data_IF_098338976202
#
_entry.id   IF_098338976202
#
_cell.length_a   1.000
_cell.length_b   1.000
_cell.length_c   1.000
_cell.angle_alpha   90.00
_cell.angle_beta   90.00
_cell.angle_gamma   90.00
#
_symmetry.space_group_name_H-M   'P 1'
#
loop_
_entity.id
_entity.type
_entity.pdbx_description
1 polymer ?
#
# COMPACT_ATOMS: atom_id res chain seq x y z
N UNK A 1 5.45 -38.33 -7.67
CA UNK A 1 5.07 -37.59 -7.73
C UNK A 1 4.26 -37.00 -6.45
N UNK A 2 3.42 -37.87 -5.32
CA UNK A 2 3.05 -37.86 -4.36
C UNK A 2 4.22 -36.56 -3.23
N UNK A 3 5.50 -37.15 -3.08
CA UNK A 3 6.55 -36.34 -2.58
C UNK A 3 6.75 -34.87 -3.06
N UNK A 4 6.79 -34.68 -4.35
CA UNK A 4 6.50 -33.45 -5.05
C UNK A 4 5.25 -32.84 -4.87
N UNK A 5 4.02 -33.15 -4.83
CA UNK A 5 3.13 -32.23 -4.56
C UNK A 5 3.23 -31.86 -3.00
N UNK A 6 2.84 -32.65 -1.73
CA UNK A 6 3.52 -32.19 -0.66
C UNK A 6 4.33 -31.39 -0.38
N UNK A 7 5.43 -31.07 -1.12
CA UNK A 7 6.49 -30.23 -1.17
C UNK A 7 6.11 -28.88 -1.32
N UNK A 8 5.16 -28.50 -2.38
CA UNK A 8 5.01 -27.87 -2.89
C UNK A 8 3.71 -26.94 -2.82
N UNK A 9 3.07 -28.17 -2.70
CA UNK A 9 1.33 -27.48 -2.63
C UNK A 9 1.07 -27.98 -0.60
N UNK A 10 -0.05 -26.88 -0.80
CA UNK A 10 -0.71 -26.87 0.86
C UNK A 10 -1.66 -28.16 0.90
N UNK A 11 -2.44 -28.32 2.06
CA UNK A 11 -3.24 -28.74 2.29
C UNK A 11 -4.92 -28.52 2.34
N UNK A 12 -5.83 -28.61 2.37
CA UNK A 12 -7.20 -27.63 2.51
C UNK A 12 -7.54 -26.84 3.70
N UNK A 13 -6.50 -26.95 4.57
CA UNK A 13 -6.31 -26.44 6.21
C UNK A 13 -5.82 -24.82 5.60
N UNK A 14 -4.71 -25.24 5.07
CA UNK A 14 -3.28 -24.69 4.83
C UNK A 14 -4.43 -23.57 3.75
N UNK A 15 -4.95 -23.78 2.85
CA UNK A 15 -5.06 -23.09 2.07
C UNK A 15 -6.25 -21.95 2.32
N UNK A 16 -7.25 -22.63 3.63
CA UNK A 16 -8.28 -21.67 3.92
C UNK A 16 -7.96 -20.98 4.84
N UNK A 17 -6.41 -21.23 5.77
CA UNK A 17 -5.91 -19.95 6.37
C UNK A 17 -5.41 -18.68 5.52
N UNK A 18 -4.60 -19.44 4.39
CA UNK A 18 -4.11 -18.28 3.44
C UNK A 18 -5.07 -17.27 2.91
N UNK A 19 -6.40 -18.13 2.43
CA UNK A 19 -7.85 -17.56 1.66
C UNK A 19 -8.27 -16.21 3.22
N UNK A 20 -8.39 -16.86 4.09
CA UNK A 20 -8.98 -15.88 5.48
C UNK A 20 -8.11 -14.89 5.40
N UNK A 21 -7.19 -15.11 5.00
CA UNK A 21 -6.26 -13.50 5.71
C UNK A 21 -5.98 -12.60 4.18
N UNK A 22 -5.60 -13.07 3.08
CA UNK A 22 -5.82 -12.63 2.10
C UNK A 22 -6.70 -12.11 1.29
N UNK A 23 -7.88 -12.44 1.22
CA UNK A 23 -9.27 -12.57 0.75
C UNK A 23 -9.79 -11.28 1.74
N UNK A 24 -9.67 -11.09 2.88
CA UNK A 24 -10.33 -9.82 3.10
C UNK A 24 -9.17 -8.34 2.98
N UNK A 25 -8.09 -8.68 2.64
CA UNK A 25 -7.01 -7.65 2.29
C UNK A 25 -7.53 -7.02 0.67
N UNK A 26 -7.26 -8.31 -0.38
CA UNK A 26 -7.84 -8.09 -1.28
C UNK A 26 -9.38 -7.02 -1.64
N UNK A 27 -10.08 -7.93 -1.13
CA UNK A 27 -11.37 -6.90 -0.75
C UNK A 27 -11.31 -5.80 -0.12
N UNK A 28 -11.06 -5.17 0.80
CA UNK A 28 -10.40 -3.90 1.72
C UNK A 28 -9.75 -3.18 0.78
N UNK A 29 -8.41 -3.53 0.20
CA UNK A 29 -7.98 -2.88 -1.30
C UNK A 29 -9.10 -2.48 -2.44
N UNK A 30 -9.82 -3.00 -2.89
CA UNK A 30 -10.17 -3.42 -4.01
C UNK A 30 -11.17 -2.25 -3.80
N UNK A 31 -11.67 -2.33 -2.61
CA UNK A 31 -12.75 -1.35 -2.07
C UNK A 31 -12.76 -0.18 -2.10
N UNK A 32 -11.39 0.25 -1.26
CA UNK A 32 -11.34 1.22 -1.17
C UNK A 32 -10.58 1.91 -2.63
N UNK A 33 -9.92 1.77 -3.46
CA UNK A 33 -9.36 1.97 -4.74
C UNK A 33 -10.84 2.48 -5.65
N UNK A 34 -11.92 1.38 -6.06
CA UNK A 34 -12.74 1.89 -6.29
C UNK A 34 -13.29 3.24 -5.50
N UNK A 35 -13.45 3.28 -4.32
CA UNK A 35 -14.12 4.56 -3.92
C UNK A 35 -13.22 5.94 -3.98
N UNK A 36 -11.92 5.82 -3.97
CA UNK A 36 -11.08 7.30 -4.36
C UNK A 36 -11.24 6.90 -5.86
N UNK A 37 -11.77 6.54 -6.94
CA UNK A 37 -11.92 7.02 -7.83
C UNK A 37 -12.98 7.34 -7.80
N UNK A 38 -14.00 6.85 -7.11
CA UNK A 38 -15.42 7.89 -7.03
C UNK A 38 -15.70 9.09 -6.53
N UNK A 39 -14.68 9.20 -5.56
CA UNK A 39 -14.07 10.81 -4.61
C UNK A 39 -13.88 11.64 -5.84
N UNK A 40 -12.56 11.19 -6.51
CA UNK A 40 -12.12 11.87 -7.42
C UNK A 40 -13.44 12.44 -8.89
N UNK A 41 -14.05 11.45 -9.12
CA UNK A 41 -14.92 12.03 -9.91
C UNK A 41 -15.59 12.95 -9.26
N UNK A 42 -16.69 12.71 -8.05
CA UNK A 42 -17.39 13.47 -7.70
C UNK A 42 -16.97 15.10 -7.53
N UNK A 43 -15.73 15.30 -6.93
CA UNK A 43 -14.47 16.47 -6.95
C UNK A 43 -14.75 17.01 -8.05
N UNK A 44 -14.06 16.51 -9.18
CA UNK A 44 -13.98 16.69 -10.59
C UNK A 44 -15.46 17.47 -11.36
N UNK A 45 -16.47 16.86 -10.69
CA UNK A 45 -17.91 17.90 -11.31
C UNK A 45 -18.00 18.85 -10.53
N UNK A 46 -17.26 19.25 -9.23
CA UNK A 46 -17.65 20.49 -8.89
C UNK A 46 -16.67 21.52 -9.74
N UNK A 47 -15.28 20.97 -10.30
CA UNK A 47 -14.46 22.17 -10.91
C UNK A 47 -13.64 21.82 -10.97
N UNK A 48 -12.59 22.26 -11.73
CA UNK A 48 -11.04 22.00 -12.40
C UNK A 48 -10.30 22.42 -10.89
N UNK A 49 -10.61 23.94 -10.74
CA UNK A 49 -10.08 24.00 -9.89
C UNK A 49 -9.56 23.70 -8.31
N UNK A 50 -10.90 23.34 -8.24
CA UNK A 50 -11.62 22.38 -7.00
C UNK A 50 -11.32 21.10 -7.09
N UNK A 51 -10.86 20.36 -7.86
CA UNK A 51 -10.44 19.00 -8.16
C UNK A 51 -8.80 19.11 -7.97
N UNK A 52 -8.03 19.84 -8.04
CA UNK A 52 -6.80 20.17 -8.55
C UNK A 52 -6.35 20.70 -6.82
N UNK A 53 -6.81 21.61 -6.59
CA UNK A 53 -6.27 21.63 -4.95
C UNK A 53 -6.50 20.75 -4.40
N UNK A 54 -7.43 19.71 -4.60
CA UNK A 54 -7.98 18.45 -3.39
C UNK A 54 -7.00 17.65 -3.63
N UNK A 55 -6.71 17.31 -5.42
CA UNK A 55 -5.69 16.55 -6.15
C UNK A 55 -3.99 17.16 -5.38
N UNK A 56 -3.53 18.12 -5.32
CA UNK A 56 -2.52 18.52 -4.59
C UNK A 56 -2.06 18.16 -3.22
N UNK A 57 -3.46 18.22 -2.08
CA UNK A 57 -3.26 18.40 -0.83
C UNK A 57 -3.14 16.47 -0.45
N UNK A 58 -4.08 15.91 -1.55
CA UNK A 58 -4.00 14.70 -1.24
C UNK A 58 -2.78 13.83 -1.73
N UNK A 59 -1.73 14.55 -2.71
CA UNK A 59 -0.69 14.02 -2.71
C UNK A 59 0.50 14.15 -1.50
N UNK A 60 0.10 15.72 -0.95
CA UNK A 60 1.25 16.08 0.81
C UNK A 60 0.51 15.01 1.45
N UNK A 61 -0.89 15.02 2.04
CA UNK A 61 -1.14 13.95 2.68
C UNK A 61 -0.84 12.22 2.27
N UNK A 62 -0.17 12.17 1.31
CA UNK A 62 0.35 10.52 1.10
C UNK A 62 1.69 10.61 1.41
N UNK A 63 2.57 11.29 1.83
CA UNK A 63 3.95 11.51 2.29
C UNK A 63 3.30 11.11 3.69
N UNK A 64 2.14 11.87 4.09
CA UNK A 64 2.18 11.33 5.68
C UNK A 64 1.75 9.69 5.64
N UNK A 65 0.75 9.57 4.96
CA UNK A 65 0.46 8.15 4.78
C UNK A 65 1.09 7.12 4.53
N UNK A 66 2.27 7.45 3.64
CA UNK A 66 3.77 6.58 3.41
C UNK A 66 4.69 6.39 4.73
N UNK A 67 4.37 7.60 5.95
CA UNK A 67 5.48 8.02 6.88
C UNK A 67 4.64 6.62 8.29
N UNK A 68 3.28 6.33 8.11
CA UNK A 68 2.66 5.97 9.04
C UNK A 68 2.87 4.48 8.88
N UNK A 69 2.73 3.85 7.23
CA UNK A 69 2.65 3.18 6.98
C UNK A 69 4.22 2.35 7.01
N UNK A 70 5.17 2.78 6.92
CA UNK A 70 6.51 2.17 7.44
C UNK A 70 6.74 2.62 8.78
N UNK A 71 6.07 3.40 9.59
CA UNK A 71 6.64 3.35 11.07
C UNK A 71 5.62 1.98 11.81
N UNK A 72 4.16 1.45 10.91
CA UNK A 72 3.42 0.69 11.66
C UNK A 72 3.94 -1.02 11.06
N UNK A 73 4.54 -0.77 10.10
CA UNK A 73 4.99 -1.50 9.14
C UNK A 73 6.25 -2.11 9.90
N UNK A 74 7.14 -1.53 10.67
CA UNK A 74 8.66 -1.73 10.72
C UNK A 74 8.54 -2.63 12.25
N UNK A 75 7.10 -2.30 12.88
CA UNK A 75 7.06 -3.11 14.15
C UNK A 75 6.54 -3.81 13.89
N UNK A 76 5.12 -3.97 12.91
CA UNK A 76 4.59 -5.15 12.42
C UNK A 76 5.58 -6.53 12.45
N UNK A 77 6.45 -6.58 11.57
CA UNK A 77 7.49 -7.65 11.72
C UNK A 77 7.70 -8.22 12.93
N UNK A 78 7.81 -7.72 14.02
CA UNK A 78 7.39 -7.77 16.12
C UNK A 78 6.47 -8.26 15.94
N UNK A 79 5.66 -7.70 16.22
CA UNK A 79 3.95 -8.23 16.52
C UNK A 79 3.82 -9.55 15.80
N UNK A 80 3.90 -9.99 14.51
CA UNK A 80 3.33 -11.25 13.73
C UNK A 80 4.35 -11.96 14.55
N UNK A 81 5.75 -12.40 14.95
CA UNK A 81 6.48 -12.92 15.82
C UNK A 81 6.16 -13.64 17.20
N UNK A 82 5.72 -11.95 17.62
CA UNK A 82 5.35 -11.85 19.41
C UNK A 82 3.92 -12.88 19.23
N UNK A 83 3.34 -12.64 18.26
CA UNK A 83 2.06 -13.13 18.58
C UNK A 83 2.31 -14.67 18.19
N UNK A 84 3.04 -14.98 17.29
CA UNK A 84 3.58 -16.54 17.09
C UNK A 84 4.05 -17.34 18.05
N UNK A 85 4.39 -16.64 19.38
CA UNK A 85 5.26 -17.28 20.69
C UNK A 85 4.35 -17.05 21.78
N UNK A 86 2.87 -16.19 21.69
CA UNK A 86 1.63 -16.11 21.92
C UNK A 86 2.10 -15.02 23.10
N UNK A 87 3.42 -14.38 23.18
CA UNK A 87 3.50 -13.14 23.77
C UNK A 87 3.17 -11.87 24.09
N UNK A 88 2.16 -11.82 24.65
CA UNK A 88 1.12 -10.95 25.14
C UNK A 88 1.68 -9.75 24.98
N UNK A 89 2.61 -9.75 26.06
CA UNK A 89 2.94 -7.99 26.19
C UNK A 89 4.08 -7.63 25.32
N UNK A 90 5.07 -8.70 24.44
CA UNK A 90 5.61 -8.09 23.43
C UNK A 90 4.63 -7.59 22.10
N UNK A 91 3.51 -8.07 22.04
CA UNK A 91 2.51 -7.71 21.29
C UNK A 91 2.07 -6.00 21.95
N UNK A 92 2.30 -5.58 22.75
CA UNK A 92 1.62 -4.76 23.48
C UNK A 92 2.92 -3.61 23.50
N UNK A 93 3.77 -3.67 23.62
CA UNK A 93 5.10 -2.72 23.31
C UNK A 93 5.20 -2.67 22.01
N UNK A 94 4.93 -3.32 21.03
CA UNK A 94 5.19 -3.12 19.40
C UNK A 94 3.86 -2.42 19.03
N UNK A 95 2.27 -2.54 19.74
CA UNK A 95 1.55 -1.67 19.77
C UNK A 95 1.36 -0.19 20.06
N UNK A 96 2.26 0.27 21.36
CA UNK A 96 2.66 0.80 21.73
C UNK A 96 3.66 1.71 21.29
N UNK A 97 4.46 1.29 20.71
CA UNK A 97 5.47 2.17 19.56
C UNK A 97 5.03 2.21 18.37
N UNK A 98 4.37 1.68 17.92
CA UNK A 98 3.39 2.68 16.60
C UNK A 98 3.03 3.59 16.93
N UNK A 99 1.87 3.43 18.17
CA UNK A 99 1.35 4.75 18.50
C UNK A 99 2.20 5.87 18.84
N UNK A 100 3.00 5.98 19.45
CA UNK A 100 4.05 6.86 19.72
C UNK A 100 4.73 7.28 18.71
N UNK A 101 5.22 6.70 17.85
CA UNK A 101 5.70 6.77 16.60
C UNK A 101 4.54 7.47 15.61
N UNK A 102 3.27 6.96 15.95
CA UNK A 102 2.22 7.90 15.20
C UNK A 102 2.19 8.69 15.77
N UNK A 103 1.83 9.11 16.54
CA UNK A 103 1.18 10.46 17.67
C UNK A 103 2.44 11.51 16.92
N UNK A 104 3.90 11.15 17.19
CA UNK A 104 5.30 11.74 16.66
C UNK A 104 5.22 12.90 15.17
N UNK A 105 4.57 11.14 14.13
CA UNK A 105 4.39 12.00 12.99
C UNK A 105 3.39 12.42 12.29
N UNK A 106 2.35 12.57 13.35
CA UNK A 106 0.69 13.02 13.24
C UNK A 106 1.02 14.55 13.43
N UNK A 107 1.83 14.45 14.80
CA UNK A 107 2.06 16.09 15.45
C UNK A 107 3.03 16.93 14.73
N UNK A 108 4.20 16.25 13.55
CA UNK A 108 4.94 16.77 13.12
C UNK A 108 4.40 16.76 11.39
N UNK A 109 3.61 16.40 10.90
CA UNK A 109 2.29 16.53 9.81
C UNK A 109 1.51 18.07 9.98
N UNK A 110 1.07 17.79 11.44
CA UNK A 110 0.42 19.59 11.87
C UNK A 110 1.54 20.36 11.53
N UNK A 111 2.27 20.31 12.28
CA UNK A 111 3.21 21.49 12.05
C UNK A 111 3.56 21.73 10.92
N UNK A 112 3.78 21.08 9.88
CA UNK A 112 4.35 21.36 8.82
C UNK A 112 2.95 21.60 7.75
N UNK A 113 1.85 21.24 8.26
CA UNK A 113 0.72 22.01 6.95
C UNK A 113 0.32 23.30 7.52
N UNK A 114 0.33 23.20 9.14
CA UNK A 114 -0.37 24.69 9.44
C UNK A 114 0.51 25.74 9.08
N UNK A 115 1.81 25.44 9.53
CA UNK A 115 2.78 26.46 8.97
C UNK A 115 3.06 26.67 7.86
N UNK A 116 3.46 25.73 6.85
CA UNK A 116 4.14 25.59 5.67
C UNK A 116 2.98 25.38 4.34
N UNK A 117 1.46 24.61 4.65
CA UNK A 117 0.59 24.56 4.13
C UNK A 117 0.38 25.27 3.00
N UNK A 118 0.54 27.10 2.89
CA UNK A 118 0.00 27.48 1.32
C UNK A 118 1.59 27.34 0.65
N UNK A 119 2.53 27.24 0.90
CA UNK A 119 3.55 27.02 0.55
C UNK A 119 3.91 25.84 -0.29
N UNK A 120 3.64 25.07 0.77
CA UNK A 120 3.96 23.49 -0.24
C UNK A 120 2.60 23.41 -1.33
N UNK A 121 1.65 24.03 -0.95
CA UNK A 121 0.55 23.91 -2.15
C UNK A 121 1.01 24.64 -3.09
N UNK A 122 1.68 25.92 -3.50
CA UNK A 122 2.08 27.09 -4.27
C UNK A 122 3.37 26.06 -5.19
N UNK A 123 3.78 25.44 -4.29
CA UNK A 123 5.16 24.75 -4.84
C UNK A 123 4.89 23.84 -6.17
N UNK A 124 3.15 23.14 -6.08
CA UNK A 124 2.77 22.65 -7.37
C UNK A 124 2.28 23.69 -8.25
N UNK A 125 2.27 24.53 -8.30
CA UNK A 125 1.55 25.74 -8.73
C UNK A 125 2.15 26.57 -9.74
N UNK A 126 3.54 26.54 -9.42
CA UNK A 126 4.71 26.98 -10.15
C UNK A 126 4.55 26.53 -11.73
N UNK A 127 4.39 27.98 -12.77
CA UNK A 127 3.84 27.79 -13.81
C UNK A 127 3.16 27.42 -14.84
N UNK A 128 2.16 26.95 -14.01
CA UNK A 128 0.65 26.92 -14.96
C UNK A 128 -0.48 27.85 -14.27
N UNK A 129 -1.21 27.76 -14.94
CA UNK A 129 -2.54 28.70 -15.03
C UNK A 129 -2.24 30.00 -15.11
N UNK A 130 -3.80 30.91 -15.04
CA UNK A 130 -3.96 32.09 -14.58
C UNK A 130 -3.98 32.39 -13.33
N UNK A 131 -3.86 33.40 -12.82
CA UNK A 131 -3.26 34.19 -10.98
C UNK A 131 -4.56 33.91 -10.71
N UNK A 132 -5.86 33.76 -11.11
CA UNK A 132 -7.01 33.63 -10.59
C UNK A 132 -7.46 32.15 -10.48
N UNK A 133 -6.97 31.72 -11.50
CA UNK A 133 -7.38 29.85 -10.90
C UNK A 133 -6.03 29.75 -10.49
N UNK A 134 -4.63 29.90 -9.77
CA UNK A 134 -4.00 30.12 -9.19
C UNK A 134 -4.58 29.97 -7.62
N UNK A 135 -5.30 31.55 -7.43
CA UNK A 135 -6.01 31.53 -6.13
C UNK A 135 -7.05 30.88 -6.24
N UNK A 136 -7.40 30.27 -6.48
CA UNK A 136 -8.77 29.72 -6.52
C UNK A 136 -8.24 28.35 -5.94
N UNK A 137 -7.14 27.75 -6.41
CA UNK A 137 -6.91 26.15 -6.67
C UNK A 137 -5.85 26.07 -5.11
N UNK A 138 -5.57 27.10 -4.65
CA UNK A 138 -4.79 27.37 -3.23
C UNK A 138 -5.85 27.49 -2.15
N UNK A 139 -7.15 28.37 -2.64
CA UNK A 139 -8.23 28.49 -1.33
C UNK A 139 -8.82 27.42 -1.15
N UNK A 140 -9.38 26.76 -2.31
CA UNK A 140 -9.73 25.22 -1.98
C UNK A 140 -9.10 24.02 -1.60
N UNK A 141 -7.77 24.25 -1.96
CA UNK A 141 -6.61 23.31 -1.38
C UNK A 141 -6.56 23.31 0.06
N UNK A 142 -6.31 24.75 0.30
CA UNK A 142 -5.92 24.93 2.13
C UNK A 142 -7.55 24.71 2.79
N UNK A 143 -8.52 24.93 2.36
CA UNK A 143 -9.71 24.67 2.89
C UNK A 143 -9.74 23.38 3.31
N UNK A 144 -9.66 22.59 2.16
CA UNK A 144 -9.31 21.17 2.33
C UNK A 144 -8.43 20.15 3.44
N UNK A 145 -7.39 20.84 3.02
CA UNK A 145 -6.06 20.41 3.95
C UNK A 145 -6.72 20.67 5.43
N UNK A 146 -7.16 21.89 6.13
CA UNK A 146 -7.56 22.32 7.13
C UNK A 146 -8.41 20.82 7.71
N UNK A 147 -9.48 20.68 7.18
CA UNK A 147 -10.61 20.12 7.47
C UNK A 147 -9.89 18.50 7.33
N UNK A 148 -8.38 18.19 6.48
CA UNK A 148 -8.36 16.91 6.73
C UNK A 148 -7.51 16.68 8.01
N UNK A 149 -6.81 17.72 8.34
CA UNK A 149 -5.67 17.66 9.26
C UNK A 149 -6.43 17.00 10.51
N UNK A 150 -7.75 17.41 10.78
CA UNK A 150 -8.99 16.88 11.91
C UNK A 150 -8.68 15.02 11.80
N UNK A 151 -8.48 14.79 10.42
CA UNK A 151 -8.85 13.03 10.19
C UNK A 151 -7.56 12.33 10.25
N UNK A 152 -6.46 12.99 10.30
CA UNK A 152 -5.40 12.29 10.57
C UNK A 152 -5.01 11.81 11.93
N UNK A 153 -5.25 11.94 13.07
CA UNK A 153 -5.46 11.28 14.45
C UNK A 153 -6.21 9.77 14.20
N UNK A 154 -7.16 10.26 13.51
CA UNK A 154 -8.00 9.10 13.47
C UNK A 154 -7.55 7.94 12.55
N UNK A 155 -7.28 8.22 10.98
CA UNK A 155 -6.51 7.25 10.64
C UNK A 155 -4.82 6.81 10.62
N UNK A 156 -4.55 7.54 11.47
CA UNK A 156 -3.15 6.78 12.35
C UNK A 156 -3.58 5.99 13.08
N UNK A 157 -4.77 6.04 14.19
CA UNK A 157 -4.95 5.09 15.10
C UNK A 157 -5.84 3.43 14.49
N UNK A 158 -6.71 3.93 13.59
CA UNK A 158 -7.20 3.09 12.75
C UNK A 158 -6.10 2.38 12.10
N UNK A 159 -4.90 2.50 11.69
CA UNK A 159 -3.56 1.91 10.81
C UNK A 159 -2.98 1.06 11.76
N UNK A 160 -3.05 1.78 13.11
CA UNK A 160 -1.83 1.01 13.74
C UNK A 160 -3.21 0.00 14.73
N UNK A 161 -4.64 -0.43 14.82
CA UNK A 161 -4.94 -1.16 15.06
C UNK A 161 -5.19 -2.14 14.02
N UNK A 162 -5.50 -1.77 12.98
CA UNK A 162 -6.19 -2.60 11.48
C UNK A 162 -4.62 -3.31 11.45
N UNK A 163 -3.21 -2.84 11.65
CA UNK A 163 -2.11 -3.68 11.04
C UNK A 163 -1.93 -4.88 11.85
N UNK A 164 -2.24 -4.17 13.59
CA UNK A 164 -2.00 -5.64 14.73
C UNK A 164 -2.44 -6.66 14.54
N UNK A 165 -4.29 -6.25 14.34
CA UNK A 165 -5.22 -7.47 13.99
C UNK A 165 -4.56 -8.20 13.22
N UNK A 166 -4.14 -7.84 11.71
CA UNK A 166 -4.07 -7.82 10.57
C UNK A 166 -2.59 -9.04 11.18
N UNK A 167 -1.86 -8.48 11.69
CA UNK A 167 -0.29 -9.47 12.20
C UNK A 167 -0.87 -10.77 12.98
N UNK A 168 -1.95 -10.35 13.81
CA UNK A 168 -2.40 -11.41 14.66
C UNK A 168 -3.07 -12.25 13.98
N UNK A 169 -3.31 -12.35 12.05
CA UNK A 169 -4.21 -12.64 11.90
C UNK A 169 -5.34 -12.79 11.84
N UNK A 170 -6.42 -11.38 12.14
CA UNK A 170 -7.39 -11.28 12.25
C UNK A 170 -7.70 -10.53 10.87
N UNK A 171 -7.93 -10.46 9.86
CA UNK A 171 -8.29 -9.19 8.58
C UNK A 171 -9.81 -9.05 8.72
N UNK A 172 -10.45 -9.97 8.73
CA UNK A 172 -11.94 -9.63 8.61
C UNK A 172 -12.59 -8.17 9.66
N UNK A 173 -12.14 -8.45 10.72
CA UNK A 173 -12.57 -7.05 11.63
C UNK A 173 -12.34 -5.42 10.90
N UNK A 174 -10.46 -5.22 10.34
CA UNK A 174 -10.29 -4.27 9.85
C UNK A 174 -10.92 -4.24 7.99
N UNK A 175 -11.47 -5.28 7.51
CA UNK A 175 -12.07 -5.27 6.44
C UNK A 175 -13.14 -4.75 7.13
N UNK A 176 -14.34 -5.24 7.69
CA UNK A 176 -15.92 -4.62 7.99
C UNK A 176 -15.89 -2.89 8.06
N UNK A 177 -14.43 -2.80 9.10
CA UNK A 177 -14.34 -2.02 9.79
C UNK A 177 -14.35 -0.79 8.54
N UNK A 178 -13.30 -1.29 7.09
CA UNK A 178 -13.09 -0.14 6.02
C UNK A 178 -14.14 0.07 5.01
N UNK A 179 -14.94 -1.23 4.94
CA UNK A 179 -16.13 -1.75 4.03
C UNK A 179 -17.20 -0.28 5.13
N UNK A 180 -17.42 -0.49 6.02
CA UNK A 180 -18.67 0.61 6.75
C UNK A 180 -17.86 2.19 6.78
N UNK A 181 -16.80 2.51 6.84
CA UNK A 181 -16.17 3.46 6.63
C UNK A 181 -16.53 4.21 4.65
N UNK A 182 -16.15 3.04 4.37
CA UNK A 182 -16.72 3.57 2.88
C UNK A 182 -17.78 3.69 2.68
N UNK A 183 -18.58 3.12 3.03
CA UNK A 183 -20.27 3.05 2.68
C UNK A 183 -20.97 4.79 2.90
N UNK A 184 -20.45 5.44 4.41
CA UNK A 184 -20.56 6.04 4.98
C UNK A 184 -19.75 7.49 4.19
N UNK A 185 -18.45 7.63 3.92
CA UNK A 185 -17.93 8.77 3.14
C UNK A 185 -18.57 8.62 1.91
N UNK A 186 -18.95 7.87 0.85
CA UNK A 186 -20.07 7.39 -0.23
C UNK A 186 -20.81 8.33 0.49
N UNK A 187 -21.68 7.48 1.23
CA UNK A 187 -23.33 8.87 1.68
C UNK A 187 -22.84 10.24 1.92
N UNK A 188 -21.53 10.56 2.75
CA UNK A 188 -21.88 11.71 3.47
C UNK A 188 -21.53 12.54 1.80
N UNK A 189 -20.72 12.06 1.04
CA UNK A 189 -19.98 12.95 -0.03
C UNK A 189 -21.13 13.29 -0.68
N UNK A 190 -22.03 12.23 -1.29
CA UNK A 190 -23.40 12.25 -1.84
C UNK A 190 -24.08 13.52 -1.19
N UNK A 191 -24.28 13.96 0.15
CA UNK A 191 -25.27 14.38 0.85
C UNK A 191 -24.06 16.18 0.62
N UNK A 192 -23.14 15.88 1.52
CA UNK A 192 -22.44 17.03 1.64
C UNK A 192 -21.90 17.83 0.44
N UNK A 193 -21.59 17.13 -0.93
CA UNK A 193 -20.88 17.74 -2.30
C UNK A 193 -22.09 18.83 -2.68
N UNK A 194 -23.15 17.81 -3.14
CA UNK A 194 -24.28 18.56 -3.72
C UNK A 194 -25.65 18.85 -2.74
N UNK A 195 -25.31 19.26 -1.70
CA UNK A 195 -26.38 19.54 -1.13
C UNK A 195 -27.82 19.04 -0.98
N UNK A 196 -27.98 17.50 -1.61
CA UNK A 196 -29.08 16.55 -0.97
C UNK A 196 -29.83 16.75 0.02
N UNK A 197 -31.29 16.27 -0.08
CA UNK A 197 -32.40 15.90 1.42
C UNK A 197 -31.87 17.15 2.33
N UNK A 198 -31.95 18.44 1.86
CA UNK A 198 -31.56 19.61 3.21
C UNK A 198 -30.37 19.46 3.32
N UNK A 199 -29.28 19.04 3.18
CA UNK A 199 -27.95 19.58 3.59
C UNK A 199 -27.38 21.10 2.92
N UNK A 200 -26.64 21.29 3.48
CA UNK A 200 -25.63 22.43 2.86
C UNK A 200 -24.89 21.95 1.13
N UNK A 201 -24.48 22.78 0.41
CA UNK A 201 -24.12 21.96 -0.90
C UNK A 201 -22.60 22.73 -0.42
N UNK A 202 -21.79 22.15 0.36
CA UNK A 202 -20.10 22.45 1.17
C UNK A 202 -19.28 21.72 -0.05
N UNK A 203 -19.75 21.26 -1.20
CA UNK A 203 -18.53 21.01 -2.73
C UNK A 203 -17.07 20.54 -1.73
N UNK A 204 -16.02 21.49 -1.90
CA UNK A 204 -15.06 20.64 -1.28
C UNK A 204 -14.67 20.22 0.07
N UNK A 205 -15.52 21.55 1.07
CA UNK A 205 -15.26 21.12 2.43
C UNK A 205 -16.26 20.26 2.96
N UNK A 206 -17.15 19.85 2.12
CA UNK A 206 -18.14 18.44 2.10
C UNK A 206 -17.39 17.30 2.15
N UNK A 207 -16.62 17.14 1.12
CA UNK A 207 -15.88 15.99 0.47
C UNK A 207 -14.66 15.54 1.55
N UNK A 208 -14.08 16.60 1.90
CA UNK A 208 -13.09 16.69 3.48
C UNK A 208 -14.06 16.34 4.76
N UNK A 209 -15.11 16.92 4.82
CA UNK A 209 -15.84 16.39 6.22
C UNK A 209 -16.29 15.19 6.15
N UNK A 210 -16.59 14.64 4.85
CA UNK A 210 -16.98 13.11 4.75
C UNK A 210 -15.89 12.42 4.99
N UNK A 211 -14.74 12.28 4.43
CA UNK A 211 -13.45 11.88 4.76
C UNK A 211 -13.42 11.78 6.02
N UNK A 212 -13.42 12.74 7.16
CA UNK A 212 -13.28 12.84 8.23
C UNK A 212 -14.09 11.93 9.29
N UNK A 213 -14.74 12.18 8.80
CA UNK A 213 -16.52 11.29 9.44
C UNK A 213 -16.37 9.98 9.11
N UNK A 214 -15.73 9.68 8.28
CA UNK A 214 -15.79 7.97 7.61
C UNK A 214 -14.44 7.61 8.54
N UNK A 215 -13.41 8.54 8.77
CA UNK A 215 -12.49 7.71 9.67
C UNK A 215 -12.73 7.80 10.83
N UNK A 216 -13.21 8.71 11.33
CA UNK A 216 -13.62 8.32 12.69
C UNK A 216 -14.68 7.14 12.74
N UNK A 217 -15.37 6.99 11.99
CA UNK A 217 -16.32 5.82 12.23
C UNK A 217 -15.73 4.56 12.53
N UNK A 218 -14.62 4.34 11.48
CA UNK A 218 -13.99 3.03 11.13
C UNK A 218 -12.75 2.88 12.34
N UNK A 219 -12.16 4.25 13.01
CA UNK A 219 -11.51 4.40 14.10
C UNK A 219 -12.46 3.74 15.48
N UNK A 220 -13.53 3.95 15.76
CA UNK A 220 -14.45 4.14 16.60
C UNK A 220 -14.90 2.25 16.38
N UNK A 221 -15.13 1.96 15.18
CA UNK A 221 -15.38 0.47 14.75
C UNK A 221 -14.47 -0.56 15.18
N UNK A 222 -13.03 -0.27 15.05
CA UNK A 222 -12.16 -0.97 15.10
C UNK A 222 -11.53 -0.96 16.36
N UNK A 223 -11.56 0.18 16.99
CA UNK A 223 -11.27 0.09 18.71
C UNK A 223 -12.40 -0.18 19.51
N UNK A 224 -13.38 -0.18 19.26
CA UNK A 224 -14.41 -0.56 19.95
C UNK A 224 -14.64 -2.22 19.99
N UNK A 225 -14.24 -2.87 18.54
CA UNK A 225 -14.50 -4.09 18.64
C UNK A 225 -13.71 -4.98 18.92
N UNK A 226 -12.66 -4.13 19.17
CA UNK A 226 -11.13 -5.07 19.79
C UNK A 226 -11.09 -4.81 21.34
N UNK A 227 -11.83 -3.87 21.79
CA UNK A 227 -11.77 -3.58 23.16
C UNK A 227 -12.70 -4.33 23.70
N UNK A 228 -14.06 -4.67 23.38
CA UNK A 228 -15.57 -5.36 23.68
C UNK A 228 -14.51 -6.96 23.21
N UNK A 229 -13.59 -7.53 22.78
CA UNK A 229 -13.39 -9.12 22.82
C UNK A 229 -11.94 -9.26 23.54
N UNK A 230 -11.61 -9.01 24.73
CA UNK A 230 -10.36 -9.10 25.26
C UNK A 230 -9.85 -10.80 25.25
N UNK A 231 -10.64 -11.04 25.09
CA UNK A 231 -10.57 -12.98 25.60
C UNK A 231 -9.97 -13.44 23.78
N UNK A 232 -10.45 -12.93 22.76
CA UNK A 232 -9.66 -12.76 21.54
C UNK A 232 -8.54 -12.08 21.06
N UNK A 233 -8.78 -10.74 21.62
CA UNK A 233 -7.63 -9.98 21.83
C UNK A 233 -6.81 -9.55 23.16
N UNK A 234 -5.93 -10.11 23.74
CA UNK A 234 -5.60 -10.36 24.99
C UNK A 234 -4.82 -9.03 25.17
N UNK A 235 -3.96 -8.43 23.81
CA UNK A 235 -3.17 -7.53 23.89
C UNK A 235 -4.00 -5.96 24.62
N UNK A 236 -5.21 -5.92 24.11
CA UNK A 236 -5.77 -4.54 24.59
C UNK A 236 -5.97 -4.48 26.15
N UNK A 237 -5.89 -5.67 27.12
CA UNK A 237 -6.04 -5.87 28.61
C UNK A 237 -4.85 -5.18 29.25
N UNK A 238 -4.82 -3.89 29.61
CA UNK A 238 -3.98 -2.91 30.08
C UNK A 238 -2.65 -2.45 29.35
N UNK A 239 -3.12 -2.41 27.69
CA UNK A 239 -2.50 -2.01 26.65
C UNK A 239 -1.96 -0.47 27.34
N UNK A 240 -2.79 0.27 27.77
CA UNK A 240 -2.94 2.05 28.53
C UNK A 240 -2.20 2.26 29.36
N UNK A 241 -1.83 1.32 30.56
CA UNK A 241 -1.50 1.49 31.94
C UNK A 241 -0.12 2.09 31.62
N UNK A 242 0.39 1.64 31.21
CA UNK A 242 2.07 2.36 30.87
C UNK A 242 2.27 2.18 29.77
N UNK A 243 2.50 3.59 29.33
CA UNK A 243 3.00 3.97 27.66
C UNK A 243 4.59 3.05 28.00
N UNK A 244 5.48 2.71 28.55
CA UNK A 244 6.69 2.57 28.93
C UNK A 244 7.08 1.14 28.01
N UNK A 245 8.02 1.02 27.03
CA UNK A 245 8.42 0.22 26.86
C UNK A 245 9.90 -0.35 26.52
N UNK A 246 10.70 -0.86 26.84
CA UNK A 246 11.80 -2.02 27.27
C UNK A 246 12.59 -1.06 26.08
N UNK A 247 13.94 -0.49 26.31
CA UNK A 247 15.02 0.28 25.47
C UNK A 247 15.17 -0.94 24.63
N UNK A 248 15.92 -2.16 24.57
CA UNK A 248 16.22 -3.06 23.64
C UNK A 248 14.78 -3.43 22.52
N UNK A 249 13.66 -3.56 22.86
CA UNK A 249 13.06 -3.54 22.00
C UNK A 249 12.68 -2.14 21.32
N UNK A 250 12.39 -1.06 22.03
CA UNK A 250 12.69 -0.12 20.97
C UNK A 250 13.77 0.15 19.95
N UNK A 251 15.03 -0.25 20.50
CA UNK A 251 16.29 -0.54 19.71
C UNK A 251 16.16 -1.22 18.50
N UNK A 252 15.76 -2.30 18.48
CA UNK A 252 15.77 -3.71 17.98
C UNK A 252 14.73 -3.19 16.91
N UNK A 253 13.43 -2.39 17.17
CA UNK A 253 12.32 -2.01 16.09
C UNK A 253 12.65 -0.92 15.28
N UNK A 254 13.51 0.13 15.74
CA UNK A 254 14.41 1.38 14.83
C UNK A 254 15.05 0.74 14.40
N UNK A 255 16.02 -0.38 14.48
CA UNK A 255 17.35 -0.73 13.51
C UNK A 255 16.90 -1.45 12.86
N UNK A 256 15.47 -2.52 12.78
CA UNK A 256 15.19 -3.49 11.92
C UNK A 256 13.79 -2.67 10.50
N UNK A 257 12.99 -1.65 11.59
CA UNK A 257 12.52 -0.42 10.53
C UNK A 257 12.89 0.43 10.09
N UNK A 258 13.76 1.00 10.12
CA UNK A 258 14.21 2.31 9.51
C UNK A 258 14.91 1.94 7.66
N UNK A 259 15.23 1.09 7.97
CA UNK A 259 15.45 0.33 6.65
C UNK A 259 14.25 0.06 5.65
N UNK A 260 12.90 -0.40 6.37
CA UNK A 260 11.69 -0.50 5.54
C UNK A 260 11.22 0.76 5.18
N UNK A 261 11.35 1.80 6.09
CA UNK A 261 10.75 3.33 6.02
C UNK A 261 11.47 3.76 4.91
N UNK A 262 12.63 3.82 4.51
CA UNK A 262 13.57 4.38 3.93
C UNK A 262 12.95 3.45 2.28
N UNK A 263 12.92 2.14 2.59
CA UNK A 263 12.46 1.35 1.39
C UNK A 263 11.05 1.67 0.67
N UNK A 264 10.36 1.85 1.59
CA UNK A 264 8.77 2.64 1.01
C UNK A 264 8.80 4.12 0.49
N UNK A 265 9.63 4.79 0.82
CA UNK A 265 9.92 6.65 0.59
C UNK A 265 10.79 6.02 -0.95
N UNK A 266 12.06 5.78 -1.31
CA UNK A 266 12.75 5.23 -1.81
C UNK A 266 12.05 4.59 -3.68
N UNK A 267 11.27 3.71 -3.36
CA UNK A 267 10.27 3.16 -4.05
C UNK A 267 9.37 3.88 -4.58
N UNK A 268 8.67 4.61 -3.66
CA UNK A 268 7.86 5.72 -4.27
C UNK A 268 8.14 6.80 -5.12
N UNK A 269 8.99 7.15 -4.73
CA UNK A 269 9.74 7.90 -5.83
C UNK A 269 10.62 7.63 -7.31
N UNK A 270 11.09 5.75 -6.44
CA UNK A 270 11.34 5.64 -7.77
C UNK A 270 10.42 5.33 -8.65
N UNK A 271 9.56 5.19 -8.85
CA UNK A 271 8.23 4.53 -9.29
C UNK A 271 7.84 6.24 -9.96
N UNK A 272 8.26 7.24 -9.42
CA UNK A 272 7.73 8.34 -9.84
C UNK A 272 8.61 8.59 -10.82
N UNK A 273 9.84 8.71 -10.94
CA UNK A 273 10.88 8.41 -11.85
C UNK A 273 10.82 7.57 -13.09
N UNK A 274 10.27 6.44 -13.13
CA UNK A 274 10.36 5.75 -13.71
C UNK A 274 9.01 6.08 -14.95
N UNK A 275 7.88 6.40 -14.01
CA UNK A 275 6.64 7.43 -14.72
C UNK A 275 7.69 8.59 -15.49
N UNK A 276 8.68 9.56 -14.86
CA UNK A 276 9.19 10.43 -15.56
C UNK A 276 9.80 10.20 -16.85
N UNK A 277 10.56 9.52 -16.99
CA UNK A 277 11.48 8.32 -18.28
C UNK A 277 10.83 8.10 -19.14
N UNK A 278 9.61 7.43 -19.18
CA UNK A 278 8.35 7.25 -19.75
C UNK A 278 8.01 8.64 -20.49
N UNK A 279 7.35 9.37 -19.80
CA UNK A 279 7.25 10.39 -20.56
C UNK A 279 7.57 11.13 -21.22
N UNK A 280 9.32 10.86 -21.31
CA UNK A 280 9.97 11.57 -22.23
C UNK A 280 10.01 10.91 -24.04
N UNK A 281 9.09 9.85 -24.07
CA UNK A 281 8.44 9.45 -25.03
C UNK A 281 7.10 10.23 -25.80
N UNK A 282 7.11 11.06 -25.21
CA UNK A 282 5.77 12.02 -25.68
C UNK A 282 4.30 11.63 -24.82
N UNK A 283 3.46 12.48 -24.73
CA UNK A 283 2.37 12.82 -24.07
C UNK A 283 1.11 11.73 -24.46
N UNK A 284 1.68 11.17 -25.66
CA UNK A 284 0.37 9.83 -25.68
C UNK A 284 0.95 8.60 -25.55
N UNK A 285 2.31 8.51 -24.86
CA UNK A 285 2.87 7.30 -24.04
C UNK A 285 2.24 7.60 -22.17
N UNK A 286 2.22 8.81 -21.85
CA UNK A 286 1.83 9.70 -20.78
C UNK A 286 0.24 8.82 -20.51
N UNK A 287 -0.42 9.26 -21.51
CA UNK A 287 -2.23 8.71 -21.79
C UNK A 287 -2.34 7.34 -21.32
N UNK A 288 -1.67 6.77 -22.82
CA UNK A 288 -1.45 5.43 -22.68
C UNK A 288 -0.97 4.79 -21.22
N UNK A 289 0.09 4.96 -20.56
CA UNK A 289 0.49 4.38 -19.29
C UNK A 289 -0.62 4.81 -18.08
N UNK A 290 -1.50 6.24 -18.46
CA UNK A 290 -2.60 6.24 -17.56
C UNK A 290 -3.24 5.33 -17.25
N UNK A 291 -4.17 5.06 -19.01
CA UNK A 291 -5.02 3.65 -18.65
C UNK A 291 -4.72 2.34 -18.37
N UNK A 292 -3.11 2.07 -18.29
CA UNK A 292 -2.56 0.67 -18.21
C UNK A 292 -2.35 0.83 -16.66
N UNK A 293 -1.81 1.93 -16.23
CA UNK A 293 -1.96 1.67 -14.70
C UNK A 293 -3.29 1.70 -13.91
N UNK A 294 -4.55 2.76 -14.50
CA UNK A 294 -5.83 1.94 -13.73
C UNK A 294 -5.87 1.04 -13.35
N UNK A 295 -5.95 0.05 -15.21
CA UNK A 295 -6.38 -1.21 -14.80
C UNK A 295 -5.23 -1.91 -13.52
N UNK A 296 -4.07 -1.62 -14.16
CA UNK A 296 -2.73 -2.73 -13.09
C UNK A 296 -2.84 -2.75 -11.56
N UNK A 297 -3.51 -1.55 -11.54
CA UNK A 297 -3.45 -1.28 -9.95
C UNK A 297 -4.66 -1.79 -9.07
N UNK A 298 -5.93 -2.12 -10.02
CA UNK A 298 -6.82 -3.02 -9.79
C UNK A 298 -5.96 -4.75 -9.41
N UNK A 299 -5.36 -5.15 -10.29
CA UNK A 299 -4.92 -6.36 -10.40
C UNK A 299 -3.40 -7.13 -9.46
N UNK A 300 -3.09 -5.60 -9.35
CA UNK A 300 -2.08 -5.89 -8.54
C UNK A 300 -2.29 -6.18 -7.21
N UNK A 301 -3.47 -5.49 -6.72
CA UNK A 301 -4.22 -5.89 -5.40
C UNK A 301 -3.72 -7.57 -5.08
N UNK A 302 -3.75 -8.40 -5.77
CA UNK A 302 -3.77 -10.00 -5.63
C UNK A 302 -2.55 -10.07 -5.25
N UNK A 303 -1.05 -10.06 -5.81
CA UNK A 303 -0.01 -10.12 -5.62
C UNK A 303 0.17 -9.00 -3.92
N UNK A 304 0.21 -8.21 -3.74
CA UNK A 304 0.08 -7.61 -2.64
C UNK A 304 -0.72 -7.84 -1.53
N UNK A 305 -1.95 -8.18 -1.44
CA UNK A 305 -2.44 -9.20 -0.41
C UNK A 305 -1.77 -10.42 -0.35
N UNK A 306 -0.91 -11.46 -1.12
CA UNK A 306 -0.42 -12.71 -0.71
C UNK A 306 1.05 -12.51 0.03
N UNK A 307 1.57 -11.02 -0.94
CA UNK A 307 2.44 -10.85 0.17
C UNK A 307 2.52 -10.19 1.82
N UNK A 308 1.49 -9.74 1.74
CA UNK A 308 1.07 -9.34 2.93
C UNK A 308 0.58 -10.81 4.21
N UNK A 309 -0.03 -11.89 3.17
CA UNK A 309 -0.19 -13.20 3.61
C UNK A 309 0.72 -14.11 4.07
N UNK A 310 2.01 -13.76 3.28
CA UNK A 310 3.06 -14.51 3.46
C UNK A 310 4.03 -13.77 4.53
N UNK A 311 3.51 -12.30 4.82
CA UNK A 311 4.48 -11.71 5.95
C UNK A 311 3.82 -12.32 7.58
N UNK A 312 2.65 -12.02 7.11
CA UNK A 312 1.89 -12.83 8.59
C UNK A 312 1.97 -14.17 9.00
N UNK A 313 1.84 -15.11 7.85
CA UNK A 313 1.79 -16.30 7.98
C UNK A 313 3.43 -16.68 8.48
N UNK A 314 4.35 -16.61 7.52
CA UNK A 314 5.84 -16.69 7.67
C UNK A 314 5.94 -16.06 9.14
N UNK A 315 5.97 -14.87 9.20
CA UNK A 315 6.23 -14.42 10.46
C UNK A 315 5.59 -14.62 12.22
N UNK A 316 5.04 -15.52 12.17
CA UNK A 316 4.21 -16.26 12.90
C UNK A 316 4.67 -17.76 13.31
N UNK A 317 5.30 -18.10 12.20
CA UNK A 317 6.23 -19.84 12.62
C UNK A 317 7.42 -19.27 12.98
N UNK A 318 7.77 -17.76 12.16
CA UNK A 318 9.04 -17.49 12.80
C UNK A 318 9.47 -17.47 14.26
N UNK A 319 8.00 -16.93 14.70
CA UNK A 319 8.12 -16.66 16.19
C UNK A 319 8.03 -17.78 17.04
N UNK A 320 7.34 -18.64 16.60
CA UNK A 320 7.32 -20.39 17.30
C UNK A 320 8.23 -21.02 17.55
N UNK A 321 9.67 -20.71 16.58
CA UNK A 321 10.82 -21.07 16.63
C UNK A 321 10.93 -22.02 15.63
N UNK A 322 9.84 -22.82 15.12
CA UNK A 322 9.82 -23.87 14.16
C UNK A 322 10.69 -23.56 12.52
N UNK A 323 11.75 -23.43 12.50
CA UNK A 323 12.51 -23.02 11.40
C UNK A 323 12.20 -23.84 10.36
N UNK A 324 12.18 -25.59 10.23
CA UNK A 324 11.75 -26.19 9.56
C UNK A 324 10.05 -26.14 8.98
N UNK A 325 9.20 -25.66 9.60
CA UNK A 325 7.72 -25.29 9.10
C UNK A 325 7.83 -23.94 8.46
N UNK A 326 8.68 -23.31 8.87
CA UNK A 326 9.07 -21.65 8.40
C UNK A 326 9.20 -22.08 6.73
N UNK A 327 10.01 -22.67 6.70
CA UNK A 327 10.46 -23.13 5.21
C UNK A 327 10.04 -23.85 4.20
N UNK A 328 9.18 -24.88 4.92
CA UNK A 328 8.36 -25.57 3.85
C UNK A 328 6.80 -24.74 3.84
N UNK A 329 6.23 -24.18 4.53
CA UNK A 329 4.92 -23.08 4.55
C UNK A 329 5.54 -21.94 3.41
N UNK A 330 6.69 -21.23 3.77
CA UNK A 330 6.89 -20.48 2.87
C UNK A 330 7.10 -20.81 1.30
N UNK A 331 7.59 -22.02 0.95
CA UNK A 331 7.81 -22.25 -0.01
C UNK A 331 6.54 -22.56 -0.92
N UNK A 332 5.35 -23.07 0.15
CA UNK A 332 3.67 -23.57 -0.30
C UNK A 332 2.88 -22.09 -0.63
N UNK A 333 3.47 -21.45 0.15
CA UNK A 333 2.89 -19.82 -0.07
C UNK A 333 3.52 -18.81 -1.47
N UNK A 334 4.55 -19.07 -1.66
CA UNK A 334 5.11 -18.78 -3.03
C UNK A 334 5.03 -19.27 -3.93
N UNK A 335 4.80 -20.67 -4.06
CA UNK A 335 4.16 -20.98 -4.94
C UNK A 335 2.39 -20.80 -5.16
N UNK A 336 1.93 -20.69 -4.08
CA UNK A 336 0.72 -20.60 -4.39
C UNK A 336 0.44 -19.17 -4.91
N UNK A 337 0.99 -18.19 -4.23
CA UNK A 337 0.98 -16.80 -5.02
C UNK A 337 1.37 -16.83 -6.54
N UNK A 338 2.10 -17.52 -6.78
CA UNK A 338 2.58 -17.34 -8.45
C UNK A 338 1.26 -17.58 -9.18
N UNK A 339 0.63 -19.14 -8.97
CA UNK A 339 -0.35 -20.31 -9.45
C UNK A 339 -1.42 -18.75 -9.33
N UNK A 340 -1.76 -18.30 -8.35
CA UNK A 340 -3.02 -17.41 -8.07
C UNK A 340 -2.66 -16.08 -9.39
N UNK A 341 -1.63 -15.57 -8.97
CA UNK A 341 -1.38 -14.35 -9.79
C UNK A 341 -1.59 -14.80 -11.22
N UNK A 342 -0.74 -16.10 -11.86
CA UNK A 342 -0.95 -16.53 -13.21
C UNK A 342 -2.29 -16.51 -13.87
N UNK A 343 -3.32 -17.09 -12.58
CA UNK A 343 -4.70 -16.70 -13.43
C UNK A 343 -5.21 -15.53 -13.45
N UNK A 344 -5.06 -14.69 -12.50
CA UNK A 344 -4.90 -13.04 -12.26
C UNK A 344 -4.78 -12.14 -13.40
N UNK A 345 -3.41 -13.01 -14.17
CA UNK A 345 -2.59 -12.26 -15.18
C UNK A 345 -3.04 -12.76 -16.53
N UNK A 346 -3.99 -14.04 -16.71
CA UNK A 346 -4.83 -14.43 -17.63
C UNK A 346 -5.83 -13.80 -17.82
N UNK A 347 -6.36 -13.40 -16.97
CA UNK A 347 -8.22 -12.47 -16.48
C UNK A 347 -6.90 -10.95 -17.40
N UNK A 348 -6.30 -10.86 -16.94
CA UNK A 348 -5.55 -9.10 -17.33
C UNK A 348 -5.99 -8.96 -18.88
N UNK A 349 -5.24 -10.23 -19.30
CA UNK A 349 -4.51 -10.74 -20.47
C UNK A 349 -6.01 -10.07 -21.31
N UNK A 350 -6.99 -11.00 -21.13
CA UNK A 350 -8.31 -10.98 -21.80
C UNK A 350 -8.88 -9.92 -21.83
N UNK A 351 -8.49 -9.34 -20.75
CA UNK A 351 -9.78 -7.77 -20.67
C UNK A 351 -8.88 -6.55 -21.60
N UNK A 352 -7.13 -6.92 -21.81
CA UNK A 352 -6.82 -6.04 -22.10
C UNK A 352 -7.21 -5.49 -23.59
N UNK A 353 -7.66 -5.98 -24.72
CA UNK A 353 -8.32 -5.39 -25.94
C UNK A 353 -9.25 -4.53 -25.86
N UNK A 354 -10.44 -5.23 -24.67
CA UNK A 354 -11.34 -4.04 -24.34
C UNK A 354 -11.40 -2.81 -23.10
N UNK A 355 -10.71 -2.88 -22.27
CA UNK A 355 -10.29 -2.34 -21.43
C UNK A 355 -10.26 -0.44 -22.31
N UNK A 356 -9.33 -0.26 -22.95
CA UNK A 356 -9.00 0.65 -23.30
C UNK A 356 -10.07 1.50 -24.96
N UNK A 357 -10.95 0.80 -24.38
CA UNK A 357 -12.07 1.12 -25.22
C UNK A 357 -13.44 1.93 -24.60
N UNK A 358 -13.48 1.90 -23.30
CA UNK A 358 -13.85 2.54 -22.06
C UNK A 358 -13.31 4.08 -22.29
N UNK A 359 -12.30 4.32 -22.72
CA UNK A 359 -11.72 5.82 -22.58
C UNK A 359 -11.56 6.61 -24.33
N UNK A 360 -12.25 7.65 -24.05
CA UNK A 360 -12.84 8.33 -25.40
C UNK A 360 -11.19 9.21 -25.77
N UNK A 361 -10.55 8.24 -26.40
CA UNK A 361 -9.09 8.74 -27.08
C UNK A 361 -8.83 8.40 -28.54
N UNK A 362 -7.64 8.53 -28.79
CA UNK A 362 -7.76 8.27 -30.19
C UNK A 362 -7.07 6.34 -30.37
N UNK A 363 -6.77 6.13 -31.99
CA UNK A 363 -6.99 4.56 -31.51
C UNK A 363 -5.49 4.18 -31.25
N UNK A 364 -4.59 4.86 -31.53
CA UNK A 364 -3.04 4.44 -31.56
C UNK A 364 -3.02 4.89 -29.98
N UNK A 365 -3.42 5.83 -29.35
CA UNK A 365 -3.19 5.62 -27.57
C UNK A 365 -3.94 4.52 -26.94
N UNK A 366 -4.95 3.90 -27.69
CA UNK A 366 -5.99 2.81 -26.95
C UNK A 366 -5.10 1.41 -27.33
N UNK A 367 -4.17 1.62 -28.87
CA UNK A 367 -3.41 0.30 -29.32
C UNK A 367 -1.98 -0.11 -28.38
N UNK A 368 -1.82 1.59 -28.07
CA UNK A 368 -0.55 1.70 -27.08
C UNK A 368 -0.84 1.06 -25.67
N UNK A 369 -2.28 1.17 -25.33
CA UNK A 369 -2.26 1.38 -23.89
C UNK A 369 -2.38 -0.38 -24.04
N UNK A 370 -3.68 -0.84 -24.63
CA UNK A 370 -3.53 -2.49 -24.63
C UNK A 370 -2.32 -3.63 -24.73
N UNK A 371 -1.03 -3.11 -25.33
CA UNK A 371 -0.10 -3.61 -25.73
C UNK A 371 1.00 -3.65 -24.15
N UNK A 372 0.61 -2.43 -23.72
CA UNK A 372 1.24 -2.15 -22.25
C UNK A 372 0.63 -3.01 -21.07
N UNK A 373 -0.71 -2.82 -21.53
CA UNK A 373 -1.98 -4.12 -20.29
C UNK A 373 -1.24 -5.40 -20.69
N UNK A 374 -1.26 -5.75 -22.21
CA UNK A 374 -0.32 -7.15 -22.28
C UNK A 374 0.95 -7.15 -21.61
N UNK A 375 1.72 -6.94 -21.88
CA UNK A 375 2.96 -6.66 -21.47
C UNK A 375 2.95 -6.51 -19.87
N UNK A 376 2.38 -5.67 -18.92
CA UNK A 376 2.23 -6.06 -17.55
C UNK A 376 1.59 -6.94 -17.34
N UNK A 377 0.17 -7.91 -17.78
CA UNK A 377 -0.02 -8.96 -17.72
C UNK A 377 1.05 -10.06 -17.60
N UNK A 378 1.67 -10.13 -18.58
CA UNK A 378 2.64 -11.37 -18.46
C UNK A 378 3.68 -11.15 -17.61
N UNK A 379 3.48 -10.00 -16.64
CA UNK A 379 5.00 -9.86 -15.90
C UNK A 379 4.47 -9.78 -14.40
N UNK A 380 3.05 -10.43 -14.28
CA UNK A 380 2.16 -10.07 -13.06
C UNK A 380 2.76 -11.38 -12.08
N UNK A 381 2.92 -12.77 -12.63
CA UNK A 381 3.55 -13.84 -12.02
C UNK A 381 4.83 -13.64 -11.39
N UNK A 382 5.81 -12.80 -11.82
CA UNK A 382 6.84 -12.71 -11.80
C UNK A 382 6.73 -11.29 -10.55
N UNK A 383 5.87 -10.51 -10.73
CA UNK A 383 5.97 -9.52 -9.63
C UNK A 383 5.20 -10.04 -8.43
N UNK A 384 4.62 -11.43 -8.50
CA UNK A 384 4.14 -12.08 -7.24
C UNK A 384 5.39 -13.14 -6.71
N UNK A 385 5.90 -13.57 -7.39
CA UNK A 385 7.66 -13.90 -7.09
C UNK A 385 8.19 -13.13 -6.21
N UNK A 386 8.64 -11.88 -6.97
CA UNK A 386 9.50 -11.02 -6.17
C UNK A 386 8.37 -10.09 -4.79
N UNK A 387 7.09 -10.42 -4.90
CA UNK A 387 6.90 -9.77 -3.60
C UNK A 387 6.55 -10.78 -2.57
N UNK A 388 6.19 -11.71 -3.17
CA UNK A 388 6.54 -12.89 -2.12
C UNK A 388 7.52 -13.03 -1.74
N UNK A 389 8.86 -12.98 -2.07
CA UNK A 389 10.62 -13.19 -1.88
C UNK A 389 11.20 -11.91 -0.88
N UNK A 390 10.64 -10.71 -1.27
CA UNK A 390 10.65 -9.23 -0.71
C UNK A 390 9.31 -9.50 0.99
N UNK A 391 8.57 -10.18 1.03
CA UNK A 391 7.92 -10.42 2.50
C UNK A 391 8.72 -11.13 2.89
N UNK A 392 9.13 -12.16 2.65
CA UNK A 392 9.85 -13.34 2.80
C UNK A 392 10.82 -13.21 3.63
N UNK A 393 11.87 -12.22 2.77
CA UNK A 393 13.12 -11.56 3.59
C UNK A 393 12.97 -10.72 4.86
N UNK A 394 11.75 -10.12 4.82
CA UNK A 394 11.64 -8.73 5.53
C UNK A 394 10.39 -9.96 6.75
N UNK A 395 9.97 -10.56 6.84
CA UNK A 395 9.10 -11.21 8.32
C UNK A 395 10.53 -11.78 8.95
N UNK A 396 11.70 -12.58 8.56
CA UNK A 396 13.06 -12.51 9.05
C UNK A 396 13.50 -11.25 9.48
N UNK A 397 13.32 -10.78 9.71
CA UNK A 397 13.85 -9.33 9.79
C UNK A 397 15.06 -8.87 9.23
N UNK A 398 15.58 -9.59 7.86
CA UNK A 398 16.59 -9.05 7.10
C UNK A 398 16.26 -7.82 6.07
N UNK A 399 15.86 -6.57 7.22
CA UNK A 399 15.21 -5.68 6.09
C UNK A 399 16.37 -4.64 5.80
N UNK A 400 17.23 -4.82 5.63
CA UNK A 400 18.41 -3.91 4.90
C UNK A 400 18.12 -4.76 3.75
N UNK A 401 18.97 -6.30 3.65
CA UNK A 401 18.62 -6.76 2.34
C UNK A 401 17.58 -6.41 1.62
N UNK A 402 16.22 -6.65 2.51
CA UNK A 402 14.62 -6.35 1.48
C UNK A 402 15.24 -4.45 0.95
N UNK A 403 15.59 -4.29 1.61
CA UNK A 403 15.84 -2.67 1.10
C UNK A 403 16.57 -2.60 -0.48
N UNK A 404 17.67 -3.24 0.19
CA UNK A 404 18.71 -3.47 -1.16
C UNK A 404 17.73 -4.14 -2.22
N UNK A 405 17.31 -5.19 -2.09
CA UNK A 405 16.45 -6.15 -3.26
C UNK A 405 15.47 -5.47 -3.98
N UNK A 406 15.06 -4.42 -2.42
CA UNK A 406 13.55 -3.53 -3.58
C UNK A 406 14.25 -2.32 -4.22
N UNK A 407 14.55 -1.20 -3.33
CA UNK A 407 14.81 0.21 -3.68
C UNK A 407 15.51 0.42 -4.05
N UNK A 408 17.18 -0.53 -3.83
CA UNK A 408 18.49 0.08 -4.43
C UNK A 408 18.26 -0.56 -6.03
N UNK A 409 18.03 -1.68 -6.25
CA UNK A 409 17.86 -2.21 -7.52
C UNK A 409 16.71 -1.45 -8.36
N UNK A 410 15.78 -0.88 -7.75
CA UNK A 410 14.96 0.16 -8.38
C UNK A 410 15.69 1.08 -9.05
N UNK A 411 16.66 1.90 -8.11
CA UNK A 411 17.11 2.77 -8.67
C UNK A 411 18.35 2.90 -9.97
N UNK A 412 19.23 1.61 -9.10
CA UNK A 412 19.72 1.48 -9.92
C UNK A 412 20.08 0.71 -10.78
N UNK A 413 19.28 -0.23 -11.31
CA UNK A 413 18.91 -1.00 -12.24
C UNK A 413 17.50 -0.20 -13.27
N UNK A 414 16.02 0.03 -12.62
CA UNK A 414 15.07 0.05 -13.40
C UNK A 414 15.06 1.43 -14.08
N UNK A 415 15.29 2.47 -13.02
CA UNK A 415 15.87 4.02 -13.49
C UNK A 415 16.36 3.80 -14.03
N UNK A 416 17.65 3.59 -14.11
CA UNK A 416 18.98 3.69 -14.91
C UNK A 416 18.74 3.05 -16.19
N UNK A 417 18.08 1.88 -16.50
CA UNK A 417 17.64 1.34 -17.86
C UNK A 417 16.66 1.90 -18.60
N UNK A 418 15.33 2.16 -17.45
CA UNK A 418 14.58 2.96 -18.06
C UNK A 418 15.13 4.65 -18.87
N UNK A 419 15.61 5.43 -18.14
CA UNK A 419 16.71 6.63 -18.27
C UNK A 419 17.31 6.12 -19.55
N UNK A 420 18.18 5.22 -19.86
CA UNK A 420 19.12 5.12 -20.75
C UNK A 420 18.62 4.68 -22.46
N UNK A 421 17.60 3.55 -21.83
CA UNK A 421 17.00 3.45 -22.91
C UNK A 421 15.68 4.27 -23.69
N UNK A 422 15.17 5.38 -22.92
CA UNK A 422 14.32 7.00 -23.10
C UNK A 422 15.33 7.71 -23.91
N UNK A 423 16.05 7.96 -23.55
CA UNK A 423 17.53 9.07 -23.85
C UNK A 423 18.44 8.45 -25.18
N UNK A 424 19.06 7.63 -24.85
CA UNK A 424 19.78 6.94 -25.80
C UNK A 424 19.49 5.92 -26.77
N UNK A 425 18.17 5.66 -27.11
CA UNK A 425 17.48 4.81 -28.24
C UNK A 425 16.21 5.23 -28.40
N UNK A 426 16.39 4.94 -29.90
CA UNK A 426 14.61 5.22 -30.73
C UNK A 426 14.08 4.17 -30.42
N UNK A 427 14.14 3.74 -29.51
CA UNK A 427 13.16 2.01 -28.90
C UNK A 427 11.70 2.47 -28.86
N UNK A 428 10.82 2.28 -29.15
CA UNK A 428 9.08 2.53 -28.75
C UNK A 428 9.42 1.80 -27.24
N UNK A 429 8.15 2.48 -26.81
CA UNK A 429 7.92 2.83 -25.44
C UNK A 429 7.37 1.56 -24.82
N UNK A 430 7.03 0.54 -26.01
CA UNK A 430 6.72 -0.81 -25.42
C UNK A 430 8.23 -1.65 -25.11
N UNK A 431 8.97 -1.41 -25.96
CA UNK A 431 10.55 -1.89 -25.95
C UNK A 431 10.87 -1.89 -24.58
N UNK A 432 11.00 -0.11 -24.43
CA UNK A 432 11.54 0.07 -22.95
C UNK A 432 10.67 -0.31 -22.07
N UNK A 433 9.57 -0.57 -21.97
CA UNK A 433 8.72 -0.88 -20.70
C UNK A 433 8.66 -2.39 -20.61
N UNK A 434 9.25 -3.21 -22.01
CA UNK A 434 9.19 -4.57 -21.63
C UNK A 434 10.29 -4.73 -20.89
N UNK A 435 11.60 -4.18 -21.50
CA UNK A 435 12.88 -4.29 -20.99
C UNK A 435 13.47 -4.13 -19.39
N UNK A 436 12.86 -2.94 -19.04
CA UNK A 436 12.26 -2.49 -17.49
C UNK A 436 11.67 -3.61 -17.09
N UNK A 437 10.67 -4.30 -17.03
CA UNK A 437 10.20 -5.68 -16.76
C UNK A 437 10.99 -6.67 -16.41
N UNK A 438 11.75 -6.84 -17.96
CA UNK A 438 12.84 -7.79 -17.58
C UNK A 438 13.90 -7.76 -16.82
N UNK A 439 14.41 -6.45 -16.29
CA UNK A 439 15.15 -6.12 -15.28
C UNK A 439 14.88 -7.17 -14.05
N UNK A 440 13.30 -7.47 -13.86
CA UNK A 440 13.52 -7.54 -12.53
C UNK A 440 13.55 -9.24 -12.73
N UNK A 441 13.64 -9.57 -13.61
CA UNK A 441 13.85 -11.08 -13.83
C UNK A 441 15.05 -11.52 -13.15
N UNK A 442 16.13 -10.43 -13.29
CA UNK A 442 17.65 -11.00 -12.40
C UNK A 442 17.32 -10.40 -10.99
N UNK A 443 16.70 -9.60 -10.16
CA UNK A 443 15.76 -9.73 -9.05
C UNK A 443 15.55 -10.67 -8.80
N UNK A 444 14.63 -11.77 -9.26
CA UNK A 444 13.92 -12.51 -8.96
C UNK A 444 14.60 -13.71 -8.74
N UNK A 445 16.19 -13.79 -9.58
CA UNK A 445 17.13 -15.09 -9.33
C UNK A 445 17.45 -14.51 -8.24
N UNK A 446 18.09 -13.06 -7.84
CA UNK A 446 18.70 -12.83 -6.34
C UNK A 446 17.98 -13.13 -4.88
N UNK A 447 16.76 -12.76 -5.32
CA UNK A 447 15.65 -13.12 -4.42
C UNK A 447 15.50 -14.54 -3.88
N UNK A 448 15.39 -15.62 -5.14
CA UNK A 448 15.22 -16.84 -5.20
C UNK A 448 16.84 -17.50 -3.89
N UNK A 449 17.59 -17.05 -4.67
CA UNK A 449 18.68 -17.77 -4.17
C UNK A 449 19.05 -16.93 -2.33
N UNK A 450 18.48 -15.98 -2.24
CA UNK A 450 18.90 -15.68 -1.07
C UNK A 450 17.86 -16.24 0.15
N UNK A 451 16.37 -16.49 -0.18
CA UNK A 451 15.19 -17.08 0.35
C UNK A 451 15.82 -18.87 0.44
N UNK A 452 16.45 -19.60 -0.44
CA UNK A 452 16.54 -20.47 -0.62
C UNK A 452 18.08 -20.69 0.17
N UNK A 453 19.03 -19.97 0.45
CA UNK A 453 19.98 -19.99 1.58
C UNK A 453 19.07 -20.07 3.27
N UNK A 454 17.93 -19.65 2.67
CA UNK A 454 17.22 -19.51 4.64
C UNK A 454 18.24 -17.97 5.44
N UNK A 455 18.64 -17.11 4.67
CA UNK A 455 19.55 -16.03 5.24
C UNK A 455 17.85 -15.71 6.49
N UNK A 456 16.57 -15.25 5.94
CA UNK A 456 15.32 -15.22 6.70
C UNK A 456 15.12 -16.00 8.04
N UNK A 457 16.02 -17.25 7.57
CA UNK A 457 15.30 -17.73 8.92
C UNK A 457 15.84 -17.42 10.07
N UNK A 458 14.91 -16.53 10.75
CA UNK A 458 15.78 -15.79 12.24
C UNK A 458 14.25 -15.65 12.94
N UNK A 459 14.30 -15.87 14.36
CA UNK A 459 13.52 -15.40 15.60
C UNK A 459 14.24 -13.94 15.55
N UNK A 460 13.73 -13.24 16.02
CA UNK A 460 14.12 -11.92 16.35
C UNK A 460 13.76 -11.18 17.29
N UNK A 461 13.08 -12.02 18.32
CA UNK A 461 12.11 -11.81 19.72
C UNK A 461 12.67 -12.45 20.36
N UNK A 462 13.21 -13.09 20.38
CA UNK A 462 13.89 -14.22 21.30
C UNK A 462 15.10 -13.42 21.59
#
# INVERSE_FOLDING_TARGET
MQRIREKYFGDGRFYKRVFMIAIPIMIQSGITNFVNMLDNIMIGQIGTESMSGVSIVNQILFVYNLCIFGAVSGAGIFTAQYYGQQNTKGIQYTVRFKLLLGIAATLLAFGICIAGGPTLINMYLKGEGTAESIRATLYYGRQYMLIMLVGLPFYMITQVYASTLRECGKTILPMKAGIAAILINLALNYLLIYGKFGFPAWGVRGAAVATVCSRIAETAIIVMATHQNPVDNPFVTGLYRTMSIPRDVIRKIVIKGTPLLLNETLWAAGMASLAGCYSLKGLHVVAALNITNTIANLFNISFAAMGEAVAIIVGQILGTGDMKKAKDTDRKLIVSSVLLCTGVAVLMFVIAPVFPRFYNTSADIRSTAMRLIMITALFIPQNALLNALYFTLRSGGKTMIAFFFDSVFMWCVNVVTAFSLATCTTLSILWIYYFVQLTDSLKAVIGFILVKKGVWLQNIVD
#
